data_IF_453762403013
#
_entry.id   IF_453762403013
#
_cell.length_a   1.000
_cell.length_b   1.000
_cell.length_c   1.000
_cell.angle_alpha   90.00
_cell.angle_beta   90.00
_cell.angle_gamma   90.00
#
_symmetry.space_group_name_H-M   'P 1'
#
loop_
_entity.id
_entity.type
_entity.pdbx_description
1 polymer ?
#
# COMPACT_ATOMS: atom_id res chain seq x y z
N UNK A 1 16.81 14.72 0.81
CA UNK A 1 17.45 13.39 1.29
C UNK A 1 15.85 12.52 0.89
N UNK A 2 16.85 10.93 0.13
CA UNK A 2 16.00 10.72 -0.37
C UNK A 2 15.23 9.34 0.86
N UNK A 3 14.35 8.93 0.65
CA UNK A 3 13.84 7.85 1.82
C UNK A 3 12.84 6.72 1.30
N UNK A 4 12.88 5.67 1.35
CA UNK A 4 11.91 4.96 1.25
C UNK A 4 10.68 5.10 1.79
N UNK A 5 9.61 4.90 0.58
CA UNK A 5 7.72 4.53 0.88
C UNK A 5 7.51 4.08 2.42
N UNK A 6 6.82 4.93 3.43
CA UNK A 6 6.64 4.33 4.89
C UNK A 6 5.46 3.07 4.70
N UNK A 7 5.92 2.24 6.08
CA UNK A 7 4.93 1.31 6.47
C UNK A 7 5.14 0.92 7.60
N UNK A 8 3.90 0.10 8.18
CA UNK A 8 3.86 -0.05 9.56
C UNK A 8 4.57 -1.53 9.76
N UNK A 9 5.45 -1.21 10.70
CA UNK A 9 6.55 -2.69 11.33
C UNK A 9 5.37 -3.88 11.36
N UNK A 10 6.38 -5.19 11.35
CA UNK A 10 5.77 -6.44 11.21
C UNK A 10 4.50 -6.44 9.99
N UNK A 11 4.51 -5.37 8.96
CA UNK A 11 3.51 -5.63 8.36
C UNK A 11 3.58 -6.82 6.65
N UNK A 12 2.35 -7.12 6.20
CA UNK A 12 3.06 -8.08 4.89
C UNK A 12 3.00 -6.72 4.17
N UNK A 13 3.81 -6.82 3.40
CA UNK A 13 3.88 -5.01 2.17
C UNK A 13 4.08 -5.52 0.68
N UNK A 14 3.43 -5.18 -0.75
CA UNK A 14 3.02 -5.48 -1.49
C UNK A 14 3.43 -3.89 -1.86
N UNK A 15 4.61 -4.17 -3.04
CA UNK A 15 4.65 -2.35 -3.49
C UNK A 15 4.94 -1.92 -4.83
N UNK A 16 4.16 -1.21 -5.20
CA UNK A 16 3.62 -0.94 -6.80
C UNK A 16 3.60 0.57 -7.05
N UNK A 17 4.03 0.86 -8.26
CA UNK A 17 4.27 2.06 -8.67
C UNK A 17 3.22 2.60 -9.01
N UNK A 18 2.83 4.39 -9.79
CA UNK A 18 2.04 4.91 -9.98
C UNK A 18 2.88 6.17 -10.76
N UNK A 19 1.70 6.52 -11.49
CA UNK A 19 2.78 8.06 -12.25
C UNK A 19 2.15 9.17 -11.53
N UNK A 20 1.64 9.23 -10.43
CA UNK A 20 1.80 10.30 -9.59
C UNK A 20 1.57 11.26 -10.20
N UNK A 21 0.64 11.55 -11.41
CA UNK A 21 0.03 13.03 -11.45
C UNK A 21 0.78 13.28 -12.32
N UNK A 22 2.01 12.70 -12.93
CA UNK A 22 2.29 12.96 -14.72
C UNK A 22 1.47 12.58 -15.67
N UNK A 23 1.30 13.73 -15.78
CA UNK A 23 0.20 13.37 -17.60
C UNK A 23 1.20 13.88 -18.81
N UNK A 24 0.90 13.67 -19.45
CA UNK A 24 1.30 13.86 -21.23
C UNK A 24 1.26 15.45 -21.66
N UNK A 25 1.62 16.14 -22.08
CA UNK A 25 1.52 17.24 -22.94
C UNK A 25 0.73 16.94 -24.22
N UNK A 26 -0.39 17.84 -24.05
CA UNK A 26 -1.46 17.45 -25.17
C UNK A 26 -0.83 17.98 -26.66
N UNK A 27 0.17 18.88 -26.83
CA UNK A 27 0.96 19.52 -27.51
C UNK A 27 2.33 19.05 -28.15
N UNK A 28 2.74 18.14 -27.08
CA UNK A 28 4.23 17.70 -27.30
C UNK A 28 3.89 16.13 -26.68
N UNK A 29 4.29 14.78 -27.37
CA UNK A 29 3.83 13.58 -26.86
C UNK A 29 5.37 13.17 -26.17
N UNK A 30 6.17 14.01 -26.58
CA UNK A 30 7.71 13.56 -25.74
C UNK A 30 8.02 14.63 -24.09
N UNK A 31 7.00 15.01 -23.57
CA UNK A 31 7.06 15.99 -22.67
C UNK A 31 5.67 15.37 -21.25
N UNK A 32 6.47 15.45 -20.45
CA UNK A 32 5.37 15.61 -19.17
C UNK A 32 5.47 16.62 -18.74
N UNK A 33 4.04 16.70 -17.97
CA UNK A 33 3.91 17.31 -16.49
C UNK A 33 3.48 17.15 -15.65
N UNK A 34 3.76 17.97 -14.55
CA UNK A 34 2.86 17.28 -13.15
C UNK A 34 1.93 18.15 -13.34
N UNK A 35 0.50 17.30 -13.05
CA UNK A 35 -0.72 18.13 -12.64
C UNK A 35 -0.98 17.58 -11.59
N UNK A 36 -1.15 18.90 -10.20
CA UNK A 36 -1.88 18.46 -9.49
C UNK A 36 -3.56 17.38 -8.84
N UNK A 37 -4.26 18.20 -9.81
CA UNK A 37 -5.79 17.49 -9.85
C UNK A 37 -6.01 15.90 -10.35
N UNK A 38 -4.97 15.96 -11.45
CA UNK A 38 -4.29 14.74 -12.19
C UNK A 38 -4.39 13.55 -10.96
N UNK A 39 -3.26 14.35 -10.00
CA UNK A 39 -2.41 13.47 -8.71
C UNK A 39 -3.20 13.14 -7.69
N UNK A 40 -4.10 14.11 -7.69
CA UNK A 40 -5.13 13.90 -6.48
C UNK A 40 -6.07 13.08 -6.59
N UNK A 41 -7.21 12.89 -8.01
CA UNK A 41 -7.35 12.60 -8.38
C UNK A 41 -7.69 10.80 -8.89
N UNK A 42 -6.41 10.37 -9.54
CA UNK A 42 -5.83 9.29 -9.13
C UNK A 42 -5.47 8.35 -8.02
N UNK A 43 -5.14 9.06 -6.74
CA UNK A 43 -5.01 9.25 -5.57
C UNK A 43 -5.97 8.68 -4.94
N UNK A 44 -7.52 9.13 -4.94
CA UNK A 44 -8.44 8.82 -4.56
C UNK A 44 -8.97 7.67 -5.11
N UNK A 45 -8.90 7.31 -6.59
CA UNK A 45 -9.26 6.55 -7.12
C UNK A 45 -8.06 5.05 -6.76
N UNK A 46 -7.26 5.33 -6.26
CA UNK A 46 -6.42 4.41 -5.98
C UNK A 46 -6.95 3.83 -4.53
N UNK A 47 -6.95 4.56 -3.97
CA UNK A 47 -7.25 4.49 -2.13
C UNK A 47 -8.74 3.54 -2.26
N UNK A 48 -9.32 4.75 -3.44
CA UNK A 48 -10.97 3.81 -3.59
C UNK A 48 -10.70 2.18 -3.83
N UNK A 49 -10.19 2.06 -4.92
CA UNK A 49 -9.87 0.65 -5.63
C UNK A 49 -9.22 -0.36 -4.45
N UNK A 50 -8.46 0.30 -4.20
CA UNK A 50 -7.89 -0.73 -2.84
C UNK A 50 -8.93 -1.79 -2.12
N UNK A 51 -9.75 -0.20 -1.09
CA UNK A 51 -10.42 -0.22 -0.56
C UNK A 51 -11.46 -1.53 -0.68
N UNK A 52 -11.85 -1.26 -2.18
CA UNK A 52 -13.01 -2.67 -2.75
C UNK A 52 -12.56 -3.71 -3.15
N UNK A 53 -11.17 -3.70 -3.26
CA UNK A 53 -10.75 -4.92 -3.55
C UNK A 53 -10.19 -6.08 -2.36
N UNK A 54 -9.94 -4.89 -1.29
CA UNK A 54 -9.49 -5.36 0.18
C UNK A 54 -11.22 -5.90 0.61
N UNK A 55 -12.17 -5.60 0.49
CA UNK A 55 -13.37 -5.79 1.24
C UNK A 55 -14.31 -7.02 0.17
N UNK A 56 -13.68 -7.26 -1.42
CA UNK A 56 -14.31 -8.18 -1.71
C UNK A 56 -13.50 -9.45 -1.83
N UNK A 57 -11.80 -9.54 -1.28
CA UNK A 57 -10.74 -10.62 -1.00
C UNK A 57 -11.01 -11.31 0.15
N UNK A 58 -11.56 -9.85 1.42
CA UNK A 58 -11.86 -10.82 2.76
C UNK A 58 -12.93 -10.23 3.39
N UNK A 59 -14.23 -11.37 3.19
CA UNK A 59 -14.98 -11.42 3.50
C UNK A 59 -15.75 -10.76 5.20
N UNK A 60 -14.68 -11.10 6.08
CA UNK A 60 -14.93 -10.50 7.48
C UNK A 60 -14.24 -9.07 7.51
N UNK A 61 -13.85 -8.42 6.39
CA UNK A 61 -13.48 -6.91 6.36
C UNK A 61 -14.73 -5.83 6.39
N UNK A 62 -14.79 -4.70 7.00
CA UNK A 62 -15.16 -3.33 6.90
C UNK A 62 -14.31 -2.49 6.53
N UNK A 63 -14.98 -1.33 5.80
CA UNK A 63 -14.41 -0.31 5.46
C UNK A 63 -14.11 0.85 6.76
N UNK A 64 -13.19 1.29 6.59
CA UNK A 64 -12.13 2.21 7.75
C UNK A 64 -11.69 3.38 7.20
N UNK A 65 -11.53 4.32 7.73
CA UNK A 65 -10.73 5.48 7.70
C UNK A 65 -9.84 5.90 8.85
N UNK A 66 -8.68 5.94 8.66
CA UNK A 66 -7.73 6.32 9.85
C UNK A 66 -6.16 6.64 9.41
N UNK A 67 -5.67 6.67 10.39
CA UNK A 67 -4.09 6.93 9.63
C UNK A 67 -3.15 5.52 11.02
N UNK A 68 -2.19 5.48 10.53
CA UNK A 68 -1.17 4.79 11.29
C UNK A 68 0.09 6.07 11.41
N UNK A 69 0.55 6.51 11.83
CA UNK A 69 0.98 7.93 12.33
C UNK A 69 0.41 8.77 10.80
N UNK A 70 1.65 9.38 10.04
CA UNK A 70 1.11 10.01 9.50
C UNK A 70 1.06 10.13 7.37
N UNK A 71 2.19 8.69 7.63
CA UNK A 71 1.70 8.52 6.27
C UNK A 71 1.00 7.23 5.93
N UNK A 72 0.99 6.71 6.90
CA UNK A 72 0.38 5.27 6.85
C UNK A 72 -1.80 5.17 6.84
N UNK A 73 -1.76 5.50 5.33
CA UNK A 73 -3.08 5.19 5.52
C UNK A 73 -4.28 4.17 5.83
N UNK A 74 -5.00 3.91 6.88
CA UNK A 74 -5.86 3.08 7.04
C UNK A 74 -7.13 3.26 5.79
N UNK A 75 -7.84 2.03 5.00
CA UNK A 75 -8.86 2.17 4.53
C UNK A 75 -9.98 0.86 4.29
N UNK A 76 -9.41 -0.03 5.67
CA UNK A 76 -10.42 -1.02 5.82
C UNK A 76 -9.92 -1.56 7.31
N UNK A 77 -10.85 -2.65 7.91
CA UNK A 77 -10.26 -3.92 9.42
C UNK A 77 -10.59 -5.18 8.97
N UNK A 78 -10.36 -5.68 9.64
CA UNK A 78 -11.05 -6.58 10.41
C UNK A 78 -10.77 -7.18 11.90
N UNK A 79 -11.15 -8.14 12.52
CA UNK A 79 -11.48 -8.31 13.57
C UNK A 79 -9.75 -8.91 14.14
N UNK A 80 -8.77 -8.89 12.97
CA UNK A 80 -7.71 -9.49 13.52
C UNK A 80 -6.14 -8.18 12.71
N UNK A 81 -6.39 -7.71 11.65
CA UNK A 81 -5.97 -6.61 11.23
C UNK A 81 -6.01 -4.89 10.55
N UNK A 82 -5.31 -4.50 9.62
CA UNK A 82 -5.95 -3.24 9.47
C UNK A 82 -5.07 -3.13 8.11
N UNK A 83 -6.06 -2.78 7.38
CA UNK A 83 -5.36 -2.30 5.57
C UNK A 83 -5.07 -1.04 5.16
N UNK A 84 -3.95 -0.52 4.48
CA UNK A 84 -4.05 0.28 4.18
C UNK A 84 -2.48 0.39 3.59
N UNK A 85 -2.23 1.68 3.03
CA UNK A 85 -1.66 1.92 1.88
C UNK A 85 -0.43 3.25 2.03
N UNK A 86 -0.05 3.18 1.49
CA UNK A 86 1.39 4.78 1.90
C UNK A 86 1.96 5.11 0.32
N UNK A 87 2.17 6.43 0.48
CA UNK A 87 2.81 6.64 -0.75
C UNK A 87 4.13 7.20 -0.49
N UNK A 88 4.94 7.34 -1.73
CA UNK A 88 6.16 8.24 -1.62
C UNK A 88 7.32 8.34 -3.24
N UNK A 89 6.63 9.36 -3.80
CA UNK A 89 7.63 9.56 -5.06
C UNK A 89 7.28 8.79 -6.20
N UNK A 90 5.84 8.41 -6.45
CA UNK A 90 5.51 7.48 -7.30
C UNK A 90 5.58 6.06 -6.76
N UNK A 91 5.73 5.70 -5.62
CA UNK A 91 5.57 4.25 -4.78
C UNK A 91 5.02 4.39 -3.63
N UNK A 92 4.12 3.66 -4.00
CA UNK A 92 3.22 2.78 -3.24
C UNK A 92 3.51 1.28 -2.24
N UNK A 93 3.65 1.48 -1.06
CA UNK A 93 3.20 0.58 -0.24
C UNK A 93 2.16 -0.25 0.15
N UNK A 94 1.19 -0.93 -0.29
CA UNK A 94 0.03 -2.03 0.41
C UNK A 94 0.40 -2.43 1.08
N UNK A 95 0.13 -2.33 2.35
CA UNK A 95 -0.07 -2.83 3.88
C UNK A 95 -1.16 -3.75 4.08
N UNK A 96 -0.47 -4.55 4.85
CA UNK A 96 -1.81 -5.39 6.25
C UNK A 96 -1.12 -5.46 7.23
N UNK A 97 -1.33 -5.12 8.57
CA UNK A 97 -0.72 -4.89 9.78
C UNK A 97 -1.89 -5.75 10.90
N UNK A 98 -1.43 -6.60 11.72
CA UNK A 98 -1.94 -7.39 12.60
C UNK A 98 -2.26 -5.72 13.56
N UNK A 99 -3.34 -5.73 14.12
CA UNK A 99 -4.15 -5.23 15.29
C UNK A 99 -3.13 -4.87 16.99
N UNK A 100 -2.91 -3.63 16.85
CA UNK A 100 -2.27 -3.65 18.88
C UNK A 100 -3.23 -3.71 19.30
N UNK A 101 -4.77 -3.87 19.44
CA UNK A 101 -6.02 -4.01 20.18
C UNK A 101 -6.96 -5.14 20.40
N UNK A 102 -6.57 -6.16 19.61
CA UNK A 102 -6.90 -7.66 19.58
C UNK A 102 -7.32 -7.74 20.92
N UNK A 103 -8.53 -8.77 20.89
CA UNK A 103 -8.93 -9.89 22.39
C UNK A 103 -7.82 -10.35 22.61
N UNK A 104 -7.55 -10.15 23.82
CA UNK A 104 -6.47 -11.63 24.64
C UNK A 104 -7.16 -12.83 24.71
N UNK A 105 -5.99 -13.78 23.76
CA UNK A 105 -6.35 -14.79 24.03
C UNK A 105 -7.01 -14.87 22.32
N UNK A 106 -6.81 -14.22 21.59
CA UNK A 106 -6.82 -14.41 19.81
C UNK A 106 -5.73 -13.91 18.97
N UNK A 107 -4.54 -13.68 19.76
CA UNK A 107 -3.19 -13.44 19.41
C UNK A 107 -3.09 -14.78 18.30
N UNK A 108 -2.84 -15.77 18.57
CA UNK A 108 -2.80 -17.12 18.20
C UNK A 108 -3.40 -17.32 16.66
N UNK A 109 -4.36 -17.15 17.09
CA UNK A 109 -5.69 -16.86 15.78
C UNK A 109 -5.44 -15.66 14.69
N UNK A 110 -5.23 -14.83 15.50
CA UNK A 110 -4.42 -13.71 14.73
C UNK A 110 -3.38 -13.75 13.82
N UNK A 111 -2.24 -14.14 14.73
CA UNK A 111 -1.08 -14.18 13.51
C UNK A 111 -1.08 -15.31 12.77
N UNK A 112 -2.39 -16.75 12.72
CA UNK A 112 -1.69 -17.64 11.70
C UNK A 112 -2.84 -17.35 10.51
N UNK A 113 -3.86 -16.69 10.86
CA UNK A 113 -4.28 -15.95 9.78
C UNK A 113 -3.70 -14.85 8.84
N UNK A 114 -2.95 -14.12 9.63
CA UNK A 114 -1.85 -13.38 8.69
C UNK A 114 -0.67 -13.48 8.43
N UNK A 115 -0.38 -14.91 9.03
CA UNK A 115 0.94 -15.70 8.14
C UNK A 115 0.44 -16.74 7.10
N UNK A 116 -0.75 -16.83 6.96
CA UNK A 116 -1.95 -17.81 5.36
C UNK A 116 -1.93 -16.41 4.75
N UNK A 117 -2.04 -15.34 4.69
CA UNK A 117 -2.86 -14.19 3.63
C UNK A 117 -1.60 -13.86 3.21
N UNK A 118 -0.78 -13.40 3.74
CA UNK A 118 0.86 -12.53 3.54
C UNK A 118 0.63 -12.73 1.78
N UNK A 119 1.13 -14.53 1.91
CA UNK A 119 2.37 -14.63 0.17
C UNK A 119 0.53 -14.30 -0.81
N UNK A 120 -0.67 -14.26 -0.53
CA UNK A 120 -1.69 -14.30 -1.40
C UNK A 120 -1.69 -12.73 -1.37
N UNK A 121 -1.67 -12.14 -0.61
CA UNK A 121 -1.76 -9.96 -0.82
C UNK A 121 -0.64 -9.78 -1.45
N UNK A 122 0.52 -10.30 -0.96
CA UNK A 122 1.79 -9.13 -1.64
C UNK A 122 1.60 -10.16 -3.60
N UNK A 123 1.29 -11.18 -3.71
CA UNK A 123 1.04 -12.00 -4.91
C UNK A 123 -0.18 -10.82 -5.58
N UNK A 124 -0.99 -10.38 -4.87
CA UNK A 124 -2.04 -10.03 -5.76
C UNK A 124 -1.96 -7.99 -6.23
N UNK A 125 -1.57 -7.92 -5.22
CA UNK A 125 -0.80 -6.25 -5.42
C UNK A 125 0.56 -5.69 -5.40
N UNK A 126 1.45 -7.35 -5.55
CA UNK A 126 2.79 -6.34 -5.45
C UNK A 126 3.24 -6.16 -7.36
N UNK A 127 3.47 -5.21 -7.81
CA UNK A 127 4.14 -5.11 -8.81
C UNK A 127 5.97 -4.81 -8.79
N UNK A 128 5.99 -4.57 -8.13
CA UNK A 128 7.38 -4.34 -7.84
C UNK A 128 7.94 -4.92 -6.28
N UNK A 129 9.51 -5.77 -6.42
CA UNK A 129 9.72 -6.43 -5.61
C UNK A 129 10.99 -5.19 -4.90
N UNK A 130 11.20 -5.26 -3.86
CA UNK A 130 12.65 -4.84 -3.30
C UNK A 130 13.19 -5.43 -2.99
N UNK A 131 14.91 -5.05 -3.57
CA UNK A 131 15.82 -5.49 -3.79
C UNK A 131 16.60 -5.44 -2.61
N UNK A 132 17.21 -4.25 -1.85
CA UNK A 132 17.28 -3.52 -0.60
C UNK A 132 17.38 -2.04 -0.71
N UNK A 133 18.29 -1.61 0.37
CA UNK A 133 18.29 -0.09 0.63
C UNK A 133 19.41 0.25 1.29
N UNK A 134 19.62 1.31 0.56
CA UNK A 134 20.96 2.18 1.15
C UNK A 134 20.57 2.25 2.46
N UNK A 135 22.04 3.01 2.72
CA UNK A 135 22.29 3.43 4.51
C UNK A 135 21.35 5.14 4.58
N UNK A 136 20.97 5.45 3.33
CA UNK A 136 20.64 6.66 3.73
C UNK A 136 19.20 6.41 3.71
N UNK A 137 18.20 5.72 3.63
CA UNK A 137 17.21 5.15 3.54
C UNK A 137 16.64 5.06 1.97
N UNK A 138 17.27 5.29 1.33
CA UNK A 138 17.02 4.92 -0.29
C UNK A 138 16.58 3.23 -0.80
N UNK A 139 15.22 2.95 -1.41
CA UNK A 139 15.16 1.98 -1.51
C UNK A 139 15.10 0.99 -3.13
N UNK A 140 16.14 0.03 -3.58
CA UNK A 140 15.88 -0.18 -5.13
C UNK A 140 14.75 -1.51 -5.14
N UNK A 141 14.20 -1.25 -6.58
CA UNK A 141 13.39 -1.95 -6.70
C UNK A 141 13.13 -2.79 -7.95
N UNK A 142 12.91 -4.07 -8.31
CA UNK A 142 12.53 -4.45 -9.23
C UNK A 142 10.98 -4.88 -9.74
N UNK A 143 10.52 -4.13 -11.27
CA UNK A 143 9.43 -4.19 -11.92
C UNK A 143 9.40 -6.22 -12.01
N UNK A 144 7.90 -6.47 -11.47
CA UNK A 144 8.03 -7.65 -11.91
C UNK A 144 7.09 -8.09 -12.93
N UNK A 145 7.91 -8.77 -14.01
CA UNK A 145 7.18 -9.14 -15.27
C UNK A 145 5.53 -9.11 -15.42
N UNK A 146 4.66 -8.24 -15.73
CA UNK A 146 3.38 -9.27 -15.62
C UNK A 146 3.01 -9.98 -16.60
#
# INVERSE_FOLDING_TARGET
MGRSVSHPGGAHVAFSQWDAGWIEDDDDSGTRHFDEFAAQDDWDFIVADFREQVLALYPSAWAHDGWIDREDRIVAMNGYARFGLSEYCGCIAYWVVLRDDIDVGQEGLAQRWFDRIGPKFEQRFATLVRLGSFSNGESVYRRIAA
#
